data_IF_505808441161
#
_entry.id   IF_505808441161
#
_cell.length_a   1.000
_cell.length_b   1.000
_cell.length_c   1.000
_cell.angle_alpha   90.00
_cell.angle_beta   90.00
_cell.angle_gamma   90.00
#
_symmetry.space_group_name_H-M   'P 1'
#
loop_
_entity.id
_entity.type
_entity.pdbx_description
1 polymer ?
#
# COMPACT_ATOMS: atom_id res chain seq x y z
N UNK A 1 -6.77 16.55 0.02
CA UNK A 1 -6.64 15.54 -0.95
C UNK A 1 -6.13 15.50 -2.33
N UNK A 2 -5.23 15.54 -3.07
CA UNK A 2 -4.83 15.62 -4.16
C UNK A 2 -4.82 14.61 -5.09
N UNK A 3 -6.08 14.64 -6.03
CA UNK A 3 -6.01 13.25 -7.00
C UNK A 3 -4.92 13.93 -8.13
N UNK A 4 -3.90 12.94 -8.73
CA UNK A 4 -2.99 13.62 -10.15
C UNK A 4 -4.38 14.13 -10.92
N UNK A 5 -3.44 15.22 -11.60
CA UNK A 5 -4.36 16.12 -12.60
C UNK A 5 -4.26 15.13 -14.04
N UNK A 6 -4.67 13.95 -14.25
CA UNK A 6 -4.46 13.49 -15.21
C UNK A 6 -5.85 13.76 -15.60
N UNK A 7 -5.79 14.38 -17.10
CA UNK A 7 -6.90 14.44 -17.90
C UNK A 7 -8.02 13.45 -17.87
N UNK A 8 -9.08 13.60 -17.98
CA UNK A 8 -10.43 12.19 -18.21
C UNK A 8 -10.00 11.13 -17.27
N UNK A 9 -9.55 11.11 -15.71
CA UNK A 9 -9.61 10.56 -14.72
C UNK A 9 -10.99 10.09 -14.49
N UNK A 10 -11.52 11.20 -14.47
CA UNK A 10 -12.86 10.93 -13.58
C UNK A 10 -14.04 10.26 -14.88
N UNK A 11 -13.04 9.56 -16.13
CA UNK A 11 -14.30 9.09 -17.07
C UNK A 11 -13.65 7.66 -16.64
N UNK A 12 -12.38 7.17 -15.87
CA UNK A 12 -12.53 5.81 -15.43
C UNK A 12 -13.62 4.90 -14.86
N UNK A 13 -14.40 4.13 -15.49
CA UNK A 13 -15.49 3.27 -15.21
C UNK A 13 -14.88 1.92 -13.87
N UNK A 14 -13.47 1.54 -13.88
CA UNK A 14 -13.08 0.98 -12.95
C UNK A 14 -13.76 1.50 -11.57
N UNK A 15 -13.00 1.11 -10.26
CA UNK A 15 -13.13 1.34 -9.20
C UNK A 15 -11.71 1.65 -8.62
N UNK A 16 -11.98 3.05 -8.27
CA UNK A 16 -11.00 4.03 -7.81
C UNK A 16 -10.98 4.43 -6.29
N UNK A 17 -9.95 4.82 -5.81
CA UNK A 17 -9.93 5.12 -4.73
C UNK A 17 -8.26 5.61 -4.32
N UNK A 18 -8.12 6.76 -3.12
CA UNK A 18 -6.71 6.97 -3.08
C UNK A 18 -6.08 6.23 -1.37
N UNK A 19 -4.96 5.93 -1.29
CA UNK A 19 -4.37 5.07 -0.65
C UNK A 19 -4.03 5.35 0.83
N UNK A 20 -4.57 6.83 0.93
CA UNK A 20 -4.74 7.13 2.66
C UNK A 20 -6.15 7.28 2.84
N UNK A 21 -7.25 6.21 1.94
CA UNK A 21 -8.78 5.87 1.96
C UNK A 21 -9.38 4.96 1.66
N UNK A 22 -8.12 4.02 2.28
CA UNK A 22 -7.87 2.81 1.67
C UNK A 22 -9.42 1.99 1.19
N UNK A 23 -9.93 1.32 0.63
CA UNK A 23 -11.18 0.64 0.31
C UNK A 23 -11.26 -1.24 0.73
N UNK A 24 -11.30 -1.64 2.03
CA UNK A 24 -10.97 -2.62 2.36
C UNK A 24 -12.47 -3.49 1.76
N UNK A 25 -13.47 -2.93 1.96
CA UNK A 25 -14.81 -3.80 1.43
C UNK A 25 -14.02 -4.05 0.31
N UNK A 26 -13.96 -3.28 -0.74
CA UNK A 26 -13.48 -3.50 -2.12
C UNK A 26 -12.01 -4.30 -2.72
N UNK A 27 -11.96 -3.83 -1.44
CA UNK A 27 -10.12 -5.08 -1.77
C UNK A 27 -10.09 -6.45 -1.11
N UNK A 28 -11.17 -6.30 -0.04
CA UNK A 28 -10.90 -7.53 0.68
C UNK A 28 -9.57 -7.08 1.16
N UNK A 29 -9.36 -8.14 2.68
CA UNK A 29 -8.16 -8.19 3.47
C UNK A 29 -8.41 -7.06 4.83
N UNK A 30 -7.00 -6.64 5.04
CA UNK A 30 -6.96 -5.67 6.10
C UNK A 30 -5.36 -4.94 5.89
N UNK A 31 -4.60 -4.34 6.74
CA UNK A 31 -3.19 -3.69 6.96
C UNK A 31 -2.63 -4.17 6.91
N UNK A 32 -2.38 -6.02 7.17
CA UNK A 32 -1.27 -7.02 6.81
C UNK A 32 -1.01 -7.54 5.05
N UNK A 33 -2.34 -6.90 4.47
CA UNK A 33 -2.49 -7.71 2.90
C UNK A 33 -3.67 -9.04 3.30
N UNK A 34 -3.54 -10.21 2.40
CA UNK A 34 -4.68 -10.81 1.93
C UNK A 34 -5.61 -10.12 1.15
N UNK A 35 -5.43 -9.68 0.09
CA UNK A 35 -6.09 -8.48 -0.57
C UNK A 35 -6.98 -9.71 -1.72
N UNK A 36 -7.59 -10.51 -0.81
CA UNK A 36 -8.27 -12.05 -1.69
C UNK A 36 -9.24 -11.24 -2.50
N UNK A 37 -9.73 -10.51 -2.76
CA UNK A 37 -10.80 -9.71 -3.59
C UNK A 37 -10.12 -9.41 -4.85
N UNK A 38 -8.88 -9.49 -4.79
CA UNK A 38 -8.21 -8.85 -6.23
C UNK A 38 -7.94 -10.01 -7.00
N UNK A 39 -7.43 -11.08 -6.64
CA UNK A 39 -7.59 -12.50 -7.67
C UNK A 39 -8.04 -12.46 -9.05
N UNK A 40 -9.13 -11.69 -9.37
CA UNK A 40 -9.36 -11.70 -11.09
C UNK A 40 -9.46 -9.91 -11.69
N UNK A 41 -8.60 -9.76 -10.91
CA UNK A 41 -8.66 -8.16 -11.12
C UNK A 41 -7.29 -7.70 -11.70
N UNK A 42 -7.38 -6.08 -12.99
CA UNK A 42 -6.49 -5.82 -12.90
C UNK A 42 -6.32 -4.63 -12.45
N UNK A 43 -5.01 -4.61 -11.57
CA UNK A 43 -5.38 -3.09 -10.56
C UNK A 43 -4.09 -2.17 -11.23
N UNK A 44 -4.24 -0.69 -11.22
CA UNK A 44 -3.03 0.10 -11.71
C UNK A 44 -3.03 0.85 -10.24
N UNK A 45 -1.55 1.26 -10.14
CA UNK A 45 -1.17 2.08 -9.12
C UNK A 45 -0.19 2.89 -9.65
N UNK A 46 -0.68 4.34 -9.40
CA UNK A 46 -0.28 5.46 -9.95
C UNK A 46 0.94 6.12 -9.00
N UNK A 47 2.13 6.10 -8.95
CA UNK A 47 3.27 6.97 -8.03
C UNK A 47 4.12 5.94 -7.47
N UNK A 48 5.36 6.25 -6.89
CA UNK A 48 6.04 5.17 -6.67
C UNK A 48 7.27 5.41 -5.43
N UNK A 49 6.39 6.65 -4.64
CA UNK A 49 7.02 6.88 -3.97
C UNK A 49 6.93 5.92 -2.37
N UNK A 50 6.97 6.37 -1.19
CA UNK A 50 7.36 5.46 0.08
C UNK A 50 5.70 4.44 0.34
N UNK A 51 4.45 4.83 0.25
CA UNK A 51 3.21 4.69 0.26
C UNK A 51 3.00 3.17 -0.97
N UNK A 52 3.69 3.43 -2.30
CA UNK A 52 3.62 2.41 -3.15
C UNK A 52 4.72 1.36 -3.06
N UNK A 53 5.82 1.44 -2.51
CA UNK A 53 6.53 0.62 -1.84
C UNK A 53 6.04 -0.02 -1.01
N UNK A 54 5.70 -0.25 -0.04
CA UNK A 54 4.79 -1.06 0.82
C UNK A 54 3.49 -1.51 0.06
N UNK A 55 3.00 -0.74 -0.90
CA UNK A 55 1.86 -1.10 -1.13
C UNK A 55 1.69 -2.34 -2.40
N UNK A 56 2.57 -2.30 -2.95
CA UNK A 56 3.29 -3.31 -4.29
C UNK A 56 3.00 -4.40 -4.07
N UNK A 57 4.26 -4.82 -3.11
CA UNK A 57 4.35 -6.15 -2.85
C UNK A 57 2.86 -7.02 -2.51
N UNK A 58 1.80 -6.48 -1.58
CA UNK A 58 0.50 -7.44 -1.33
C UNK A 58 -0.38 -7.43 -2.68
N UNK A 59 0.04 -6.07 -3.36
CA UNK A 59 -0.93 -5.83 -4.75
C UNK A 59 -0.17 -6.67 -5.78
N UNK A 60 0.59 -7.28 -5.58
CA UNK A 60 1.78 -8.20 -6.55
C UNK A 60 1.10 -9.58 -6.43
N UNK A 61 1.18 -10.19 -5.13
CA UNK A 61 0.61 -11.29 -4.55
C UNK A 61 -0.59 -11.59 -5.22
N UNK A 62 -1.53 -10.50 -5.22
CA UNK A 62 -2.90 -11.16 -4.88
C UNK A 62 -4.05 -10.51 -6.13
N UNK A 63 -3.10 -9.60 -6.74
CA UNK A 63 -3.74 -9.34 -8.09
C UNK A 63 -3.68 -10.36 -9.86
N UNK A 64 -4.65 -10.30 -10.29
CA UNK A 64 -4.31 -10.91 -11.82
C UNK A 64 -3.28 -10.49 -12.65
N UNK A 65 -3.16 -9.01 -12.74
CA UNK A 65 -1.70 -8.45 -13.16
C UNK A 65 -1.79 -6.74 -12.48
N UNK A 66 -0.65 -6.40 -12.38
CA UNK A 66 -0.09 -4.96 -11.77
C UNK A 66 0.23 -4.50 -12.48
N UNK A 67 0.01 -2.98 -12.65
CA UNK A 67 0.41 -1.89 -13.32
C UNK A 67 1.11 -0.83 -12.38
N UNK A 68 2.19 -1.07 -12.74
CA UNK A 68 2.99 0.85 -11.81
C UNK A 68 3.11 1.80 -12.98
N UNK A 69 2.33 2.75 -12.73
CA UNK A 69 2.80 4.06 -13.08
C UNK A 69 3.41 4.89 -12.96
N UNK A 70 4.95 5.08 -13.27
CA UNK A 70 6.01 5.53 -12.75
C UNK A 70 6.62 6.77 -13.52
N UNK A 71 6.37 7.60 -12.69
CA UNK A 71 7.09 8.84 -13.41
C UNK A 71 8.21 9.11 -13.04
N UNK A 72 8.75 8.91 -11.70
CA UNK A 72 10.15 9.59 -11.21
C UNK A 72 10.42 8.09 -10.32
N UNK A 73 11.14 7.12 -10.12
CA UNK A 73 11.59 6.27 -9.66
C UNK A 73 11.99 6.57 -8.16
N UNK A 74 11.81 5.76 -7.10
CA UNK A 74 12.26 6.19 -5.50
C UNK A 74 13.36 5.43 -6.06
N UNK A 75 14.62 5.94 -5.04
CA UNK A 75 15.90 4.91 -4.41
C UNK A 75 15.24 4.23 -2.97
N UNK A 76 15.52 3.08 -3.66
CA UNK A 76 15.14 1.83 -2.49
C UNK A 76 16.25 0.99 -2.18
N UNK A 77 16.18 0.99 -0.69
CA UNK A 77 17.36 0.02 0.17
C UNK A 77 16.53 -0.75 0.76
N UNK A 78 17.16 -1.86 1.34
CA UNK A 78 16.61 -2.59 2.26
C UNK A 78 16.08 -2.28 3.11
N UNK A 79 15.44 -2.38 4.20
CA UNK A 79 14.59 -2.08 4.98
C UNK A 79 14.59 -2.75 6.63
N UNK A 80 15.22 -3.82 6.36
CA UNK A 80 15.33 -4.75 7.48
C UNK A 80 14.87 -4.91 8.58
N UNK A 81 13.34 -5.21 8.75
CA UNK A 81 12.49 -4.94 9.19
C UNK A 81 12.51 -6.62 10.19
N UNK A 82 12.48 -5.85 11.44
CA UNK A 82 12.44 -7.03 12.00
C UNK A 82 11.75 -6.98 13.47
N UNK A 83 11.64 -8.13 14.13
CA UNK A 83 10.88 -7.92 15.24
C UNK A 83 12.29 -7.33 16.45
N UNK A 84 11.71 -6.35 17.53
CA UNK A 84 12.90 -5.55 18.59
C UNK A 84 13.45 -6.87 19.33
N UNK A 85 14.32 -6.01 19.88
CA UNK A 85 14.82 -6.86 21.23
C UNK A 85 13.96 -6.92 21.75
N UNK A 86 13.82 -8.12 22.93
CA UNK A 86 12.79 -8.46 23.96
C UNK A 86 13.35 -7.83 24.86
N UNK A 87 14.55 -7.84 24.83
CA UNK A 87 15.30 -7.19 26.30
C UNK A 87 15.12 -5.79 26.44
N UNK A 88 15.70 -5.13 25.08
CA UNK A 88 15.36 -3.50 24.92
C UNK A 88 14.13 -3.28 25.23
N UNK A 89 12.86 -4.02 24.70
CA UNK A 89 11.22 -3.34 24.57
C UNK A 89 11.35 -3.91 26.49
N UNK A 90 11.33 -4.53 26.64
CA UNK A 90 11.27 -4.92 28.05
C UNK A 90 11.79 -3.83 28.84
N UNK A 91 13.15 -3.27 28.67
CA UNK A 91 13.74 -2.17 29.25
C UNK A 91 12.93 -0.54 28.62
N UNK A 92 11.92 -0.33 27.93
CA UNK A 92 11.57 0.65 27.60
C UNK A 92 10.37 1.08 28.68
N UNK A 93 10.45 2.36 29.18
CA UNK A 93 9.59 2.81 30.01
C UNK A 93 8.32 2.83 29.05
N UNK A 94 6.93 2.93 30.14
CA UNK A 94 5.89 3.22 29.72
C UNK A 94 5.48 4.51 29.19
N UNK A 95 5.83 4.34 27.87
CA UNK A 95 5.50 5.95 26.81
C UNK A 95 4.22 6.04 26.00
N UNK A 96 4.26 6.58 25.27
CA UNK A 96 3.01 7.48 24.52
C UNK A 96 2.10 6.57 23.78
N UNK A 97 3.00 4.85 23.21
CA UNK A 97 1.95 4.01 22.71
C UNK A 97 1.24 2.96 23.75
N UNK A 98 0.00 3.67 24.07
CA UNK A 98 -0.83 3.20 24.56
C UNK A 98 -1.80 2.50 23.59
N UNK A 99 -2.42 1.32 24.08
CA UNK A 99 -3.46 0.27 23.80
C UNK A 99 -4.13 0.57 22.36
#
# INVERSE_FOLDING_TARGET
MKFPGVPGIEKFKGHSFHTSRWDFDYTGGDVSGNLHKMTDKRVGIIWTGATAIQVVPHLGEHSKHLYAFQRTPSSINVRLDQPPDPEWSKSLEKGCQQD
#
